data_IF_645360775059
#
_entry.id   IF_645360775059
#
_cell.length_a   1.000
_cell.length_b   1.000
_cell.length_c   1.000
_cell.angle_alpha   90.00
_cell.angle_beta   90.00
_cell.angle_gamma   90.00
#
_symmetry.space_group_name_H-M   'P 1'
#
loop_
_entity.id
_entity.type
_entity.pdbx_description
1 polymer ?
#
# COMPACT_ATOMS: atom_id res chain seq x y z
N UNK A 1 7.49 14.61 12.26
CA UNK A 1 8.42 13.92 12.39
C UNK A 1 8.28 12.37 11.97
N UNK A 2 8.15 12.03 10.67
CA UNK A 2 7.78 10.28 10.96
C UNK A 2 8.92 9.93 11.26
N UNK A 3 9.37 8.91 12.04
CA UNK A 3 10.80 8.35 12.59
C UNK A 3 11.13 7.87 11.11
N UNK A 4 12.70 8.07 10.56
CA UNK A 4 13.41 7.64 9.87
C UNK A 4 13.98 6.36 9.63
N UNK A 5 13.74 5.76 10.61
CA UNK A 5 13.74 4.39 10.74
C UNK A 5 13.18 3.31 9.73
N UNK A 6 14.34 2.78 8.95
CA UNK A 6 14.34 1.96 7.84
C UNK A 6 12.84 1.13 8.26
N UNK A 7 11.85 0.83 7.27
CA UNK A 7 10.72 0.34 7.74
C UNK A 7 11.67 -1.62 7.24
N UNK A 8 10.71 -2.27 8.51
CA UNK A 8 11.42 -3.65 8.14
C UNK A 8 9.83 -4.43 7.50
N UNK A 9 10.06 -5.07 6.76
CA UNK A 9 8.94 -6.34 6.16
C UNK A 9 8.21 -6.80 7.02
N UNK A 10 8.75 -7.89 8.09
CA UNK A 10 8.14 -8.07 9.27
C UNK A 10 6.91 -7.35 9.95
N UNK A 11 7.03 -6.41 9.32
CA UNK A 11 5.68 -5.55 10.38
C UNK A 11 4.79 -5.00 9.52
N UNK A 12 5.23 -5.48 7.92
CA UNK A 12 3.63 -5.54 7.05
C UNK A 12 2.98 -6.85 7.15
N UNK A 13 1.59 -7.33 7.38
CA UNK A 13 0.69 -8.32 7.96
C UNK A 13 0.88 -9.05 6.22
N UNK A 14 0.32 -7.54 5.20
CA UNK A 14 0.00 -8.52 4.12
C UNK A 14 1.20 -8.34 3.33
N UNK A 15 1.74 -9.20 1.88
CA UNK A 15 2.72 -9.33 1.47
C UNK A 15 2.86 -10.13 0.06
N UNK A 16 3.10 -9.77 -1.12
CA UNK A 16 3.38 -10.19 -2.37
C UNK A 16 4.46 -10.13 -2.98
N UNK A 17 4.83 -10.82 -4.04
CA UNK A 17 6.07 -11.34 -4.50
C UNK A 17 5.27 -10.96 -6.13
N UNK A 18 6.23 -9.87 -7.20
CA UNK A 18 5.92 -9.62 -8.41
C UNK A 18 7.28 -9.19 -8.94
N UNK A 19 7.52 -9.22 -10.42
CA UNK A 19 8.78 -8.84 -10.69
C UNK A 19 9.14 -7.81 -11.18
N UNK A 20 10.55 -7.36 -11.19
CA UNK A 20 10.88 -6.19 -12.27
C UNK A 20 10.68 -6.64 -13.82
N UNK A 21 10.00 -5.51 -14.73
CA UNK A 21 9.91 -5.69 -15.94
C UNK A 21 10.86 -4.95 -16.62
N UNK A 22 11.08 -5.46 -17.70
CA UNK A 22 12.45 -4.77 -18.63
C UNK A 22 11.65 -3.45 -19.06
N UNK A 23 10.24 -3.49 -19.00
CA UNK A 23 9.29 -2.25 -19.26
C UNK A 23 9.37 -1.25 -18.31
N UNK A 24 9.96 -1.67 -17.22
CA UNK A 24 9.85 -0.59 -15.83
C UNK A 24 11.03 0.09 -16.30
N UNK A 25 11.89 -0.08 -16.82
CA UNK A 25 13.34 0.59 -16.75
C UNK A 25 12.86 2.26 -17.39
N UNK A 26 13.57 3.14 -16.79
CA UNK A 26 13.79 4.17 -17.69
C UNK A 26 15.60 4.41 -18.30
N UNK A 27 15.99 5.40 -19.37
CA UNK A 27 17.08 5.83 -20.19
C UNK A 27 18.27 5.39 -18.87
N UNK A 28 18.23 5.92 -17.90
CA UNK A 28 19.21 5.40 -17.33
C UNK A 28 19.55 4.16 -16.63
N UNK A 29 18.62 2.97 -16.97
CA UNK A 29 18.84 1.74 -16.43
C UNK A 29 18.75 1.51 -15.64
N UNK A 30 17.40 2.14 -14.54
CA UNK A 30 16.72 1.74 -13.33
C UNK A 30 15.44 1.62 -13.73
N UNK A 31 15.20 1.17 -12.55
CA UNK A 31 13.07 1.50 -12.16
C UNK A 31 13.09 2.70 -12.50
N UNK A 32 12.20 2.60 -13.05
CA UNK A 32 11.17 4.33 -13.24
C UNK A 32 11.33 5.08 -11.45
N UNK A 33 10.96 6.38 -10.83
CA UNK A 33 10.36 6.32 -9.87
C UNK A 33 8.88 6.44 -10.09
N UNK A 34 7.72 6.53 -10.87
CA UNK A 34 6.63 6.07 -11.25
C UNK A 34 5.99 5.04 -11.12
N UNK A 35 7.17 3.96 -11.61
CA UNK A 35 6.49 2.47 -11.78
C UNK A 35 6.23 1.91 -9.77
N UNK A 36 6.95 2.87 -8.93
CA UNK A 36 7.02 2.32 -8.06
C UNK A 36 5.47 2.23 -7.55
N UNK A 37 4.86 3.81 -7.64
CA UNK A 37 3.05 4.00 -7.32
C UNK A 37 2.61 2.58 -7.99
N UNK A 38 2.73 1.73 -9.35
CA UNK A 38 2.24 1.07 -9.51
C UNK A 38 2.56 -0.37 -8.84
N UNK A 39 3.69 -0.89 -8.43
CA UNK A 39 4.20 -1.67 -7.30
C UNK A 39 3.60 -1.47 -6.32
N UNK A 40 3.04 0.20 -5.37
CA UNK A 40 2.42 -0.25 -4.52
C UNK A 40 0.68 -0.19 -4.53
N UNK A 41 0.81 -0.10 -5.70
CA UNK A 41 -0.84 -0.35 -6.26
C UNK A 41 -1.62 -1.69 -6.22
N UNK A 42 -0.69 -2.47 -6.95
CA UNK A 42 -0.73 -4.10 -6.97
C UNK A 42 -0.78 -4.44 -5.60
N UNK A 43 0.22 -4.14 -4.25
CA UNK A 43 -0.17 -4.82 -3.25
C UNK A 43 -1.45 -4.23 -3.08
N UNK A 44 -1.97 -3.51 -2.68
CA UNK A 44 -3.22 -2.39 -2.66
C UNK A 44 -4.54 -3.42 -3.17
N UNK A 45 -4.24 -3.42 -4.53
CA UNK A 45 -5.22 -4.07 -5.02
C UNK A 45 -5.96 -5.56 -5.38
N UNK A 46 -4.56 -6.40 -5.19
CA UNK A 46 -4.49 -8.06 -4.40
C UNK A 46 -4.87 -8.13 -3.02
N UNK A 47 -4.77 -7.48 -2.24
CA UNK A 47 -5.48 -7.11 -1.13
C UNK A 47 -6.79 -6.94 -1.32
N UNK A 48 -7.40 -5.63 -1.55
CA UNK A 48 -8.54 -5.38 -1.40
C UNK A 48 -9.50 -6.03 -2.34
N UNK A 49 -9.28 -6.78 -3.54
CA UNK A 49 -9.83 -7.40 -4.59
C UNK A 49 -10.61 -8.78 -4.17
N UNK A 50 -9.65 -9.46 -3.16
CA UNK A 50 -9.32 -10.73 -2.66
C UNK A 50 -11.01 -10.32 -2.00
N UNK A 51 -12.44 -10.90 -2.59
CA UNK A 51 -13.46 -11.33 -1.97
C UNK A 51 -13.82 -11.74 -0.84
N UNK A 52 -12.66 -12.46 -0.24
CA UNK A 52 -12.68 -13.56 1.17
C UNK A 52 -12.24 -13.11 2.09
N UNK A 53 -11.52 -11.48 1.83
CA UNK A 53 -11.58 -10.72 2.69
C UNK A 53 -12.57 -9.64 2.95
N UNK A 54 -13.50 -9.33 2.01
CA UNK A 54 -14.68 -8.06 2.46
C UNK A 54 -14.35 -7.20 2.76
N UNK A 55 -13.25 -6.59 2.13
CA UNK A 55 -12.71 -5.39 2.10
C UNK A 55 -13.52 -4.00 0.65
N UNK A 56 -14.15 -4.69 -0.04
CA UNK A 56 -15.16 -4.19 -1.45
C UNK A 56 -16.34 -4.30 -0.94
N UNK A 57 -17.02 -3.57 -0.23
CA UNK A 57 -18.74 -3.83 -0.04
C UNK A 57 -19.11 -2.90 -1.57
N UNK A 58 -20.18 -3.95 -1.99
CA UNK A 58 -21.34 -3.25 -3.10
C UNK A 58 -21.48 -2.21 -3.09
N UNK A 59 -21.35 -1.48 -4.37
CA UNK A 59 -22.07 0.02 -4.25
C UNK A 59 -20.78 1.17 -4.22
N UNK A 60 -19.62 0.59 -3.29
CA UNK A 60 -19.07 1.56 -2.64
C UNK A 60 -17.34 1.20 -3.53
N UNK A 61 -16.87 2.35 -3.76
CA UNK A 61 -15.33 2.26 -4.46
C UNK A 61 -14.23 2.87 -3.17
N UNK A 62 -12.65 2.39 -3.41
CA UNK A 62 -12.09 3.15 -2.90
C UNK A 62 -10.88 4.04 -3.95
N UNK A 63 -10.88 5.08 -3.72
CA UNK A 63 -10.34 6.50 -4.10
C UNK A 63 -8.81 6.63 -3.22
N UNK A 64 -7.85 6.50 -4.08
CA UNK A 64 -6.32 6.88 -3.79
C UNK A 64 -6.77 8.37 -3.80
N UNK A 65 -6.63 9.07 -3.02
CA UNK A 65 -6.34 10.58 -3.06
C UNK A 65 -5.19 11.70 -2.37
N UNK A 66 -3.81 10.49 -1.74
CA UNK A 66 -2.69 10.90 -1.68
C UNK A 66 -1.46 9.46 -1.25
N UNK A 67 -0.53 9.65 -2.00
CA UNK A 67 0.13 9.10 -1.89
C UNK A 67 1.49 10.23 -1.54
N UNK A 68 2.36 9.54 -0.73
CA UNK A 68 3.81 10.13 -0.34
C UNK A 68 5.22 8.55 -0.15
N UNK A 69 6.18 9.00 -1.09
CA UNK A 69 7.44 7.95 -1.38
C UNK A 69 8.40 8.49 -1.32
N UNK A 70 8.92 7.64 -0.87
CA UNK A 70 10.43 7.66 -0.25
C UNK A 70 11.30 6.67 -0.93
N UNK A 71 12.54 7.17 -2.31
CA UNK A 71 12.89 6.36 -3.30
C UNK A 71 14.46 5.91 -1.94
N UNK A 72 14.55 4.88 -1.91
CA UNK A 72 15.83 4.23 -0.76
C UNK A 72 16.83 3.98 -1.39
N UNK A 73 16.59 3.24 -2.55
CA UNK A 73 17.65 2.38 -3.62
C UNK A 73 17.34 2.72 -4.65
N UNK A 74 18.54 2.40 -5.79
CA UNK A 74 18.03 2.06 -7.29
C UNK A 74 17.67 0.30 -7.19
N UNK A 75 17.07 0.38 -8.34
CA UNK A 75 16.21 -1.03 -8.74
C UNK A 75 16.45 -1.22 -9.88
N UNK A 76 16.97 -2.97 -10.26
CA UNK A 76 16.95 -3.21 -11.67
C UNK A 76 16.98 -4.29 -12.18
N UNK A 77 16.82 -4.38 -13.69
CA UNK A 77 15.95 -5.52 -14.26
C UNK A 77 17.62 -6.56 -14.59
N UNK A 78 17.38 -7.57 -14.37
CA UNK A 78 16.08 -8.57 -13.91
C UNK A 78 16.14 -8.51 -12.55
N UNK A 79 14.89 -9.22 -11.84
CA UNK A 79 14.81 -8.65 -10.31
C UNK A 79 13.14 -8.98 -10.12
N UNK A 80 13.58 -9.87 -9.25
CA UNK A 80 12.10 -10.04 -8.42
C UNK A 80 11.99 -8.77 -6.85
N UNK A 81 10.92 -8.17 -6.55
CA UNK A 81 10.23 -7.56 -5.53
C UNK A 81 9.40 -8.37 -4.18
N UNK A 82 9.68 -7.99 -3.20
CA UNK A 82 8.57 -8.03 -2.09
C UNK A 82 7.72 -6.75 -1.75
N UNK A 83 6.67 -6.58 -1.80
CA UNK A 83 6.10 -5.53 -1.82
C UNK A 83 4.78 -5.64 -0.29
N UNK A 84 5.32 -5.27 0.90
CA UNK A 84 4.59 -4.78 2.22
C UNK A 84 3.70 -4.35 2.10
N UNK A 85 2.26 -4.36 2.64
CA UNK A 85 1.18 -3.34 2.73
C UNK A 85 1.27 -3.37 4.36
N UNK A 86 0.38 -2.25 5.32
CA UNK A 86 0.18 -2.40 6.54
C UNK A 86 -0.74 -1.05 6.83
N UNK A 87 -2.41 -1.28 7.15
CA UNK A 87 -2.78 -0.66 7.79
C UNK A 87 -2.62 0.23 9.03
N UNK A 88 -2.29 1.42 8.83
CA UNK A 88 -1.74 2.47 10.15
C UNK A 88 -2.95 3.22 10.92
N UNK A 89 -3.95 3.36 10.25
CA UNK A 89 -4.70 4.62 10.29
C UNK A 89 -6.02 4.40 9.86
N UNK A 90 -7.06 4.28 10.62
CA UNK A 90 -8.61 4.74 10.22
C UNK A 90 -8.95 6.20 10.46
N UNK A 91 -9.56 6.59 9.19
CA UNK A 91 -10.17 7.91 9.59
C UNK A 91 -11.94 7.60 9.54
N UNK A 92 -12.83 8.33 9.48
CA UNK A 92 -14.13 8.50 9.80
C UNK A 92 -14.49 8.01 8.06
N UNK A 93 -13.79 8.33 6.82
CA UNK A 93 -14.22 7.44 5.57
C UNK A 93 -12.91 7.21 5.19
N UNK A 94 -12.39 7.22 5.61
CA UNK A 94 -10.40 6.80 4.83
C UNK A 94 -9.90 5.87 5.65
N UNK A 95 -8.64 5.30 5.07
CA UNK A 95 -7.70 3.91 5.54
C UNK A 95 -6.71 4.89 5.06
N UNK A 96 -5.70 4.69 5.95
CA UNK A 96 -4.09 4.82 5.65
C UNK A 96 -3.27 3.52 5.46
N UNK A 97 -2.09 3.64 4.92
CA UNK A 97 -1.73 2.45 4.64
C UNK A 97 -0.06 2.91 4.36
N UNK A 98 0.49 2.25 5.21
CA UNK A 98 1.96 2.15 4.95
C UNK A 98 2.72 0.86 3.94
N UNK A 99 3.19 1.39 3.14
CA UNK A 99 3.65 0.33 2.15
C UNK A 99 5.54 0.29 2.18
N UNK A 100 5.78 -0.98 1.46
CA UNK A 100 7.23 -1.06 1.54
C UNK A 100 7.34 -1.89 0.02
N UNK A 101 8.29 -1.26 -0.95
CA UNK A 101 8.97 -2.42 -1.87
C UNK A 101 10.73 -3.29 -1.44
N UNK A 102 10.84 -4.00 -0.91
CA UNK A 102 12.01 -5.05 -0.70
C UNK A 102 12.26 -5.56 -1.91
N UNK A 103 14.10 -5.78 -2.14
CA UNK A 103 14.93 -6.80 -3.12
C UNK A 103 15.84 -6.91 -2.49
N UNK A 104 15.84 -8.16 -2.57
CA UNK A 104 17.26 -9.05 -1.99
C UNK A 104 17.60 -8.41 -0.54
N UNK A 105 16.52 -7.88 0.26
CA UNK A 105 15.95 -8.27 1.83
C UNK A 105 16.73 -6.64 2.12
N UNK A 106 16.46 -6.01 1.10
CA UNK A 106 16.70 -4.27 1.40
C UNK A 106 15.70 -3.45 1.03
N UNK A 107 14.99 -2.55 1.52
CA UNK A 107 14.16 -1.83 1.50
C UNK A 107 14.84 -0.68 0.40
N UNK A 108 14.15 -0.90 -0.79
CA UNK A 108 14.24 0.15 -2.01
C UNK A 108 13.43 1.12 -2.20
N UNK A 109 12.00 1.20 -1.69
CA UNK A 109 11.03 2.10 -1.49
C UNK A 109 10.42 2.08 -0.45
N UNK A 110 9.57 3.17 -0.06
CA UNK A 110 8.60 3.11 1.20
C UNK A 110 7.81 3.98 0.61
N UNK A 111 6.20 3.72 1.26
CA UNK A 111 5.35 5.04 0.91
C UNK A 111 3.89 4.99 1.64
N UNK A 112 3.52 5.57 1.94
CA UNK A 112 2.42 6.05 2.68
C UNK A 112 1.05 6.41 1.59
N UNK A 113 -0.12 5.30 1.62
CA UNK A 113 -0.83 5.88 0.72
C UNK A 113 -2.24 6.26 1.86
N UNK A 114 -3.61 7.06 1.22
CA UNK A 114 -4.72 7.37 1.59
C UNK A 114 -5.73 6.80 0.54
N UNK A 115 -6.66 5.99 1.16
CA UNK A 115 -7.49 6.21 0.36
C UNK A 115 -8.89 6.33 0.97
N UNK A 116 -9.76 6.90 0.44
CA UNK A 116 -11.31 7.66 0.83
C UNK A 116 -12.12 6.07 0.23
N UNK A 117 -13.53 5.79 0.94
CA UNK A 117 -14.43 5.03 0.83
C UNK A 117 -15.68 5.98 -0.05
N UNK A 118 -16.01 5.56 -1.08
CA UNK A 118 -17.14 6.81 -1.83
C UNK A 118 -18.06 5.75 -2.08
N UNK A 119 -19.14 6.36 -2.05
CA UNK A 119 -20.57 6.00 -2.40
C UNK A 119 -20.36 6.15 -3.99
N UNK A 120 -21.07 4.84 -4.91
CA UNK A 120 -20.87 5.41 -6.46
C UNK A 120 -22.10 5.70 -6.84
N UNK A 121 -23.21 5.77 -6.60
CA UNK A 121 -24.30 6.64 -6.61
C UNK A 121 -24.25 7.80 -6.32
N UNK A 122 -24.01 8.44 -4.97
CA UNK A 122 -23.96 9.57 -4.63
C UNK A 122 -22.33 10.57 -5.19
N UNK A 123 -21.57 9.55 -5.54
CA UNK A 123 -20.24 10.13 -5.56
C UNK A 123 -19.56 10.82 -4.24
N UNK A 124 -19.48 10.89 -3.18
CA UNK A 124 -19.67 11.10 -1.93
C UNK A 124 -18.87 9.99 -1.15
N UNK A 125 -17.77 10.95 -0.25
CA UNK A 125 -17.30 10.08 1.05
C UNK A 125 -18.56 9.80 1.76
N UNK A 126 -18.24 8.11 1.83
CA UNK A 126 -18.58 7.34 3.00
C UNK A 126 -18.25 6.73 4.42
N UNK A 127 -18.86 7.23 5.17
CA UNK A 127 -18.41 6.28 6.91
C UNK A 127 -17.70 4.91 6.71
N UNK A 128 -17.17 4.72 7.41
CA UNK A 128 -16.62 2.81 7.21
C UNK A 128 -17.55 2.35 8.31
N UNK A 129 -17.89 1.13 7.75
CA UNK A 129 -19.20 0.45 8.79
C UNK A 129 -18.06 -0.20 9.51
N UNK A 130 -18.67 -0.50 10.90
CA UNK A 130 -17.84 -1.53 11.81
C UNK A 130 -17.55 -2.61 11.33
N UNK A 131 -18.52 -3.17 10.53
CA UNK A 131 -17.92 -4.73 9.77
C UNK A 131 -16.36 -4.45 8.67
N UNK A 132 -16.42 -3.17 8.25
CA UNK A 132 -15.17 -3.25 7.34
C UNK A 132 -14.45 -2.91 7.96
N UNK A 133 -14.24 -2.03 9.00
CA UNK A 133 -13.09 -2.16 10.22
C UNK A 133 -12.74 -3.18 11.23
N UNK A 134 -14.01 -4.22 11.64
CA UNK A 134 -13.32 -5.55 11.71
C UNK A 134 -12.67 -6.14 10.58
N UNK A 135 -13.02 -6.60 9.32
CA UNK A 135 -12.34 -6.85 8.23
C UNK A 135 -10.60 -5.95 7.92
N UNK A 136 -10.45 -5.16 8.41
CA UNK A 136 -9.27 -4.42 8.01
C UNK A 136 -8.30 -4.95 9.28
N UNK A 137 -8.80 -5.24 10.61
CA UNK A 137 -8.41 -5.69 11.77
C UNK A 137 -7.10 -6.66 11.47
N UNK A 138 -6.98 -7.66 10.75
CA UNK A 138 -5.85 -8.75 10.65
C UNK A 138 -4.70 -8.26 9.43
N UNK A 139 -4.97 -6.77 9.26
CA UNK A 139 -3.85 -5.81 8.08
C UNK A 139 -3.63 -4.77 9.25
N UNK A 140 -3.14 -5.14 9.80
CA UNK A 140 -3.10 -3.89 11.01
C UNK A 140 -0.85 -4.12 11.02
N UNK A 141 -0.59 -2.72 10.31
CA UNK A 141 0.96 -3.03 10.53
C UNK A 141 1.25 -2.85 12.05
N UNK A 142 2.25 -3.94 11.85
CA UNK A 142 2.51 -4.12 13.77
C UNK A 142 3.71 -3.75 13.87
N UNK A 143 4.09 -3.02 15.42
CA UNK A 143 5.11 -2.01 15.73
C UNK A 143 4.46 -0.41 15.82
N UNK A 144 3.34 -0.12 14.84
CA UNK A 144 3.01 1.68 14.79
C UNK A 144 2.36 1.55 16.08
N UNK A 145 2.61 2.61 16.83
CA UNK A 145 2.10 3.20 18.20
C UNK A 145 1.20 4.17 17.07
N UNK A 146 -0.69 3.92 17.68
CA UNK A 146 -1.65 4.51 17.00
C UNK A 146 -1.03 6.43 17.30
N UNK A 147 -0.78 7.38 16.72
CA UNK A 147 -0.88 8.41 16.63
C UNK A 147 -2.24 9.04 16.57
N UNK A 148 -2.70 9.46 17.92
CA UNK A 148 -3.82 9.98 18.03
C UNK A 148 -4.05 10.84 17.85
#
# INVERSE_FOLDING_TARGET
MTSDATPRLEDFPYRILDNVRFADLDPNHHVNNAIYATYFETGRVTLMKDRSYGLMPEGLSWMMVRLDMHFRAELRWPGTIEVGLGLVKFGRTSVTFDQVVFSEGRCVASAQSVSVLIDDATRKPTPLTPELIKNFQPWLRRGVSSQR
#
